data_IF_911064420180
#
_entry.id   IF_911064420180
#
_cell.length_a   1.000
_cell.length_b   1.000
_cell.length_c   1.000
_cell.angle_alpha   90.00
_cell.angle_beta   90.00
_cell.angle_gamma   90.00
#
_symmetry.space_group_name_H-M   'P 1'
#
loop_
_entity.id
_entity.type
_entity.pdbx_description
1 polymer ?
#
# COMPACT_ATOMS: atom_id res chain seq x y z
N UNK A 1 4.18 -7.76 16.31
CA UNK A 1 3.52 -7.95 14.59
C UNK A 1 1.77 -7.40 14.96
N UNK A 2 0.97 -8.20 16.74
CA UNK A 2 0.10 -7.74 16.75
C UNK A 2 -0.15 -6.12 17.08
N UNK A 3 0.35 -5.87 17.46
CA UNK A 3 0.71 -4.40 18.17
C UNK A 3 0.31 -3.51 16.82
N UNK A 4 1.61 -3.59 16.03
CA UNK A 4 1.26 -2.88 14.88
C UNK A 4 0.08 -2.85 13.49
N UNK A 5 -0.32 -4.76 14.10
CA UNK A 5 -1.55 -4.76 13.15
C UNK A 5 -2.71 -4.60 13.72
N UNK A 6 -2.91 -3.88 14.91
CA UNK A 6 -4.30 -3.08 15.67
C UNK A 6 -4.48 -1.73 15.34
N UNK A 7 -2.83 -1.37 15.58
CA UNK A 7 -2.67 0.19 15.09
C UNK A 7 -3.15 0.81 13.45
N UNK A 8 -2.96 -0.03 12.71
CA UNK A 8 -2.90 0.17 11.33
C UNK A 8 -4.27 -0.20 11.23
N UNK A 9 -5.19 -1.34 11.46
CA UNK A 9 -6.45 -1.45 11.23
C UNK A 9 -7.22 -0.56 12.38
N UNK A 10 -6.74 0.02 13.34
CA UNK A 10 -7.33 1.08 14.06
C UNK A 10 -7.25 2.96 13.12
N UNK A 11 -6.17 3.29 12.06
CA UNK A 11 -6.02 4.15 11.83
C UNK A 11 -6.97 3.97 10.11
N UNK A 12 -6.89 2.79 10.39
CA UNK A 12 -7.78 2.33 8.55
C UNK A 12 -9.25 3.34 9.16
N UNK A 13 -10.08 2.53 9.62
CA UNK A 13 -11.19 2.93 10.47
C UNK A 13 -11.51 4.43 10.90
N UNK A 14 -9.88 4.90 11.34
CA UNK A 14 -10.67 6.36 11.72
C UNK A 14 -10.49 7.41 10.24
N UNK A 15 -9.84 6.96 8.89
CA UNK A 15 -9.39 7.42 7.88
C UNK A 15 -11.07 7.09 7.20
N UNK A 16 -11.59 6.09 7.09
CA UNK A 16 -12.71 5.72 6.88
C UNK A 16 -14.06 6.58 7.24
N UNK A 17 -14.00 7.05 8.74
CA UNK A 17 -14.86 7.64 9.04
C UNK A 17 -14.78 8.85 8.64
N UNK A 18 -13.61 10.10 8.25
CA UNK A 18 -13.36 10.82 8.31
C UNK A 18 -13.89 11.56 6.70
N UNK A 19 -13.70 10.07 5.87
CA UNK A 19 -14.16 10.04 4.54
C UNK A 19 -15.93 9.76 4.01
N UNK A 20 -16.28 9.10 5.20
CA UNK A 20 -17.78 9.16 5.42
C UNK A 20 -18.11 10.51 5.72
N UNK A 21 -17.51 11.38 6.51
CA UNK A 21 -17.74 12.94 7.20
C UNK A 21 -18.16 13.44 6.12
N UNK A 22 -16.88 14.04 4.79
CA UNK A 22 -16.42 14.05 3.79
C UNK A 22 -17.69 13.98 2.66
N UNK A 23 -17.79 12.61 2.49
CA UNK A 23 -19.30 12.61 1.91
C UNK A 23 -20.34 13.12 2.03
N UNK A 24 -20.16 13.47 3.30
CA UNK A 24 -21.46 14.08 3.77
C UNK A 24 -21.52 15.85 3.81
N UNK A 25 -20.71 16.19 3.45
CA UNK A 25 -20.74 17.54 3.47
C UNK A 25 -21.07 18.48 2.09
N UNK A 26 -21.78 19.16 1.78
CA UNK A 26 -22.37 19.62 0.68
C UNK A 26 -21.43 20.44 0.02
N UNK A 27 -19.84 21.48 0.20
CA UNK A 27 -19.62 22.12 -0.40
C UNK A 27 -18.25 21.40 -0.62
N UNK A 28 -18.08 20.10 -0.89
CA UNK A 28 -16.98 19.24 -1.21
C UNK A 28 -17.08 18.39 -2.92
N UNK A 29 -16.46 19.08 -4.01
CA UNK A 29 -16.62 18.30 -5.19
C UNK A 29 -16.59 17.01 -5.30
N UNK A 30 -17.51 16.78 -6.26
CA UNK A 30 -18.25 15.09 -6.14
C UNK A 30 -16.44 14.49 -6.70
N UNK A 31 -15.23 15.36 -7.80
CA UNK A 31 -14.00 14.64 -7.82
C UNK A 31 -13.52 14.01 -6.46
N UNK A 32 -13.44 15.31 -5.45
CA UNK A 32 -12.87 15.01 -4.36
C UNK A 32 -13.22 13.74 -3.61
N UNK A 33 -14.76 13.70 -3.86
CA UNK A 33 -15.35 12.68 -3.10
C UNK A 33 -15.08 11.25 -4.02
N UNK A 34 -15.00 10.99 -5.02
CA UNK A 34 -14.44 9.82 -5.76
C UNK A 34 -12.52 9.69 -5.54
N UNK A 35 -12.28 10.04 -5.35
CA UNK A 35 -10.34 10.05 -4.75
C UNK A 35 -10.15 9.31 -3.87
N UNK A 36 -10.97 10.32 -2.88
CA UNK A 36 -11.35 10.11 -1.15
C UNK A 36 -11.50 8.58 -0.89
N UNK A 37 -12.55 8.39 -1.52
CA UNK A 37 -12.95 6.98 -1.50
C UNK A 37 -12.15 5.67 -2.57
N UNK A 38 -11.72 6.36 -3.43
CA UNK A 38 -11.16 5.34 -3.70
C UNK A 38 -9.40 4.83 -2.90
N UNK A 39 -8.54 6.40 -2.84
CA UNK A 39 -7.80 6.24 -1.23
C UNK A 39 -8.05 4.95 -0.38
N UNK A 40 -9.35 5.28 0.08
CA UNK A 40 -9.78 4.62 1.16
C UNK A 40 -9.52 3.01 0.92
N UNK A 41 -10.15 2.42 -0.59
CA UNK A 41 -10.59 1.22 -1.05
C UNK A 41 -9.48 0.32 -1.46
N UNK A 42 -8.24 1.35 -1.87
CA UNK A 42 -6.75 0.78 -2.50
C UNK A 42 -6.17 0.71 -0.73
N UNK A 43 -6.04 1.53 0.62
CA UNK A 43 -5.50 1.67 1.69
C UNK A 43 -5.81 0.48 2.31
N UNK A 44 -7.07 0.31 2.31
CA UNK A 44 -7.39 -0.88 3.13
C UNK A 44 -7.09 -2.25 2.52
N UNK A 45 -7.22 -2.55 0.90
CA UNK A 45 -6.99 -3.62 -0.08
C UNK A 45 -5.09 -3.81 0.65
N UNK A 46 -4.02 -2.48 0.20
CA UNK A 46 -3.04 -2.46 0.90
C UNK A 46 -2.42 -3.05 1.86
N UNK A 47 -3.43 -2.95 2.76
CA UNK A 47 -3.66 -3.10 4.22
C UNK A 47 -3.80 -4.70 4.51
N UNK A 48 -4.71 -5.39 3.51
CA UNK A 48 -4.93 -6.77 3.42
C UNK A 48 -3.97 -7.64 3.10
N UNK A 49 -3.54 -7.08 2.18
CA UNK A 49 -1.86 -7.82 1.52
C UNK A 49 -0.77 -8.29 2.47
N UNK A 50 -0.34 -6.69 3.29
CA UNK A 50 0.49 -6.62 4.48
C UNK A 50 0.34 -7.94 5.66
N UNK A 51 -1.44 -7.83 5.94
CA UNK A 51 -1.85 -8.77 6.80
C UNK A 51 -1.22 -10.49 5.96
N UNK A 52 -2.10 -10.72 5.11
CA UNK A 52 -1.76 -11.90 4.94
C UNK A 52 0.09 -12.17 4.76
N UNK A 53 0.67 -11.25 4.50
CA UNK A 53 2.31 -11.34 4.31
C UNK A 53 2.48 -11.79 5.92
N UNK A 54 2.30 -10.60 6.75
CA UNK A 54 2.46 -10.90 7.71
C UNK A 54 1.83 -12.66 8.96
N UNK A 55 1.02 -13.34 8.40
CA UNK A 55 0.63 -14.58 8.15
C UNK A 55 1.23 -15.88 7.80
N UNK A 56 2.67 -15.19 6.81
CA UNK A 56 3.05 -16.19 6.37
C UNK A 56 4.71 -16.02 6.77
N UNK A 57 5.11 -14.90 7.85
CA UNK A 57 6.29 -14.44 7.84
C UNK A 57 7.03 -15.56 8.25
N UNK A 58 6.86 -16.43 9.23
CA UNK A 58 7.87 -17.39 10.43
C UNK A 58 7.78 -18.55 9.56
N UNK A 59 7.38 -18.57 7.90
CA UNK A 59 7.67 -19.49 6.98
C UNK A 59 8.60 -19.24 5.92
N UNK A 60 8.94 -17.65 5.81
CA UNK A 60 9.97 -17.26 5.25
C UNK A 60 11.33 -17.57 5.59
N UNK A 61 12.08 -18.66 5.12
CA UNK A 61 13.28 -19.02 5.19
C UNK A 61 14.43 -18.63 3.70
N UNK A 62 13.57 -18.50 2.47
CA UNK A 62 14.14 -18.19 1.03
C UNK A 62 14.98 -16.95 1.49
N UNK A 63 16.58 -17.10 1.31
CA UNK A 63 16.77 -15.70 1.25
C UNK A 63 16.69 -14.35 0.18
N UNK A 64 16.60 -15.26 -0.91
CA UNK A 64 16.24 -14.26 -1.99
C UNK A 64 14.29 -13.16 -2.10
N UNK A 65 13.73 -14.68 -1.54
CA UNK A 65 12.45 -13.59 -1.00
C UNK A 65 12.89 -12.73 0.59
N UNK A 66 13.11 -13.04 1.51
CA UNK A 66 13.64 -11.99 2.06
C UNK A 66 14.58 -10.90 1.61
N UNK A 67 15.42 -10.50 0.28
CA UNK A 67 15.88 -9.70 -0.40
C UNK A 67 14.87 -8.95 -0.93
N UNK A 68 13.61 -9.66 -1.54
CA UNK A 68 12.76 -8.92 -2.17
C UNK A 68 11.95 -8.39 -1.32
N UNK A 69 11.84 -8.86 0.07
CA UNK A 69 10.85 -8.57 0.77
C UNK A 69 11.41 -7.08 1.52
N UNK A 70 12.67 -6.85 1.54
CA UNK A 70 13.48 -5.52 1.86
C UNK A 70 13.35 -4.57 0.98
N UNK A 71 13.59 -5.02 -0.48
CA UNK A 71 13.53 -3.77 -1.33
C UNK A 71 12.11 -3.59 -1.18
N UNK A 72 11.21 -4.40 -1.68
CA UNK A 72 9.95 -3.51 -1.26
C UNK A 72 9.27 -3.10 -0.48
N UNK A 73 9.21 -2.84 1.03
CA UNK A 73 9.22 -2.16 2.32
C UNK A 73 10.35 -0.71 2.20
N UNK A 74 11.26 -0.89 1.18
CA UNK A 74 12.04 0.45 0.90
C UNK A 74 11.18 1.17 -0.03
N UNK A 75 10.95 0.60 -1.33
CA UNK A 75 10.04 1.06 -2.49
C UNK A 75 8.61 1.68 -1.72
N UNK A 76 7.94 1.02 -0.65
CA UNK A 76 6.65 1.65 0.06
C UNK A 76 7.04 2.37 0.84
N UNK A 77 8.04 2.39 1.59
CA UNK A 77 8.61 3.21 2.44
C UNK A 77 9.04 4.99 1.51
N UNK A 78 9.29 4.62 0.85
CA UNK A 78 9.79 5.26 -0.10
C UNK A 78 9.04 6.29 -0.82
N UNK A 79 7.67 5.45 -1.49
CA UNK A 79 6.55 6.24 -2.48
C UNK A 79 5.59 6.74 -1.16
N UNK A 80 5.19 6.46 0.08
CA UNK A 80 4.50 6.48 0.88
C UNK A 80 4.73 7.67 1.81
N UNK A 81 5.95 7.63 1.95
CA UNK A 81 6.86 8.37 3.06
C UNK A 81 7.25 9.47 3.32
N UNK A 82 8.44 9.60 1.38
CA UNK A 82 9.32 10.40 0.73
C UNK A 82 8.68 11.36 -0.58
N UNK A 83 7.49 10.11 -1.08
CA UNK A 83 7.18 11.03 -2.46
C UNK A 83 8.06 10.00 -3.34
N UNK A 84 8.88 9.48 -2.99
CA UNK A 84 10.14 8.88 -4.25
C UNK A 84 9.25 7.81 -5.34
N UNK A 85 9.74 7.68 -5.97
CA UNK A 85 9.15 6.58 -7.45
C UNK A 85 10.10 5.74 -7.37
N UNK A 86 9.16 4.28 -6.54
CA UNK A 86 9.86 3.25 -6.92
C UNK A 86 10.72 2.80 -8.06
N UNK A 87 11.87 2.27 -7.68
CA UNK A 87 12.76 1.30 -9.32
C UNK A 87 11.95 0.62 -8.91
N UNK A 88 12.29 0.10 -10.46
CA UNK A 88 11.74 -1.46 -10.68
C UNK A 88 12.33 -2.86 -10.52
N UNK A 89 13.58 -2.38 -9.34
CA UNK A 89 14.24 -3.40 -8.65
C UNK A 89 13.59 -4.71 -7.81
N UNK A 90 12.71 -4.24 -7.32
CA UNK A 90 11.68 -5.47 -6.65
C UNK A 90 10.95 -6.21 -7.36
N UNK A 91 10.27 -5.15 -8.69
CA UNK A 91 9.48 -6.01 -9.64
C UNK A 91 10.79 -7.48 -10.17
N UNK A 92 11.61 -6.66 -10.93
CA UNK A 92 12.54 -7.77 -11.53
C UNK A 92 13.06 -8.40 -10.73
N UNK A 93 13.52 -8.22 -9.67
CA UNK A 93 13.77 -9.65 -8.26
C UNK A 93 12.41 -10.36 -8.16
N UNK A 94 11.45 -9.85 -7.86
CA UNK A 94 10.30 -11.04 -8.06
C UNK A 94 10.10 -11.47 -9.56
N UNK A 95 9.93 -11.31 -10.61
CA UNK A 95 10.09 -11.80 -11.91
C UNK A 95 11.08 -12.68 -12.08
N UNK A 96 12.34 -12.61 -11.20
CA UNK A 96 13.31 -13.77 -11.79
C UNK A 96 12.80 -14.83 -10.35
N UNK A 97 12.59 -14.60 -9.36
CA UNK A 97 12.31 -15.61 -8.29
C UNK A 97 10.90 -16.10 -8.99
N UNK A 98 9.77 -15.32 -9.35
CA UNK A 98 8.72 -16.69 -10.14
C UNK A 98 9.25 -17.44 -11.43
N UNK A 99 10.21 -17.35 -11.75
CA UNK A 99 10.67 -17.79 -13.24
C UNK A 99 11.60 -19.20 -12.75
N UNK A 100 11.95 -18.86 -11.80
CA UNK A 100 12.54 -20.35 -11.11
C UNK A 100 11.88 -21.45 -10.14
N UNK A 101 10.95 -20.85 -9.37
CA UNK A 101 10.09 -21.47 -8.61
C UNK A 101 9.80 -22.56 -9.34
N UNK A 102 9.73 -23.96 -8.78
CA UNK A 102 9.32 -25.31 -9.64
C UNK A 102 8.23 -25.64 -8.80
N UNK A 103 6.86 -25.50 -9.71
CA UNK A 103 5.33 -25.57 -9.03
C UNK A 103 5.09 -27.02 -8.42
N UNK A 104 6.25 -28.23 -8.21
CA UNK A 104 6.03 -29.55 -7.68
C UNK A 104 6.02 -29.59 -6.12
N UNK A 105 6.50 -28.24 -5.54
CA UNK A 105 7.31 -28.65 -4.20
C UNK A 105 5.94 -28.19 -3.20
N UNK A 106 6.00 -28.46 -2.19
CA UNK A 106 4.40 -27.84 -1.07
C UNK A 106 5.13 -26.69 -0.29
N UNK A 107 6.46 -26.64 -0.03
CA UNK A 107 7.75 -25.79 0.48
C UNK A 107 7.08 -24.63 -0.66
N UNK A 108 7.68 -24.51 -1.64
CA UNK A 108 7.85 -23.52 -2.63
C UNK A 108 6.53 -22.77 -2.98
N UNK A 109 5.11 -23.40 -3.10
CA UNK A 109 3.55 -23.24 -3.31
C UNK A 109 3.18 -22.06 -1.88
N UNK A 110 3.95 -22.03 -0.48
CA UNK A 110 4.09 -21.29 0.40
C UNK A 110 4.68 -19.83 -0.33
N UNK A 111 5.39 -20.08 -0.79
CA UNK A 111 6.52 -18.99 -1.46
C UNK A 111 5.93 -18.54 -2.20
N UNK A 112 4.97 -18.97 -3.39
CA UNK A 112 4.10 -18.62 -4.39
C UNK A 112 3.20 -17.25 -3.91
N UNK A 113 2.88 -17.81 -2.64
CA UNK A 113 1.64 -17.27 -1.87
C UNK A 113 2.43 -15.91 -1.45
N UNK A 114 3.14 -15.62 -1.09
CA UNK A 114 4.45 -14.23 -0.71
C UNK A 114 4.60 -13.24 -1.83
N UNK A 115 5.34 -14.22 -2.88
CA UNK A 115 4.79 -13.51 -4.31
C UNK A 115 4.17 -12.81 -4.71
N UNK A 116 2.94 -13.69 -4.42
CA UNK A 116 1.44 -13.18 -5.41
C UNK A 116 1.00 -11.74 -4.47
N UNK A 117 1.30 -11.84 -2.73
CA UNK A 117 0.78 -11.11 -2.47
C UNK A 117 2.16 -9.63 -2.52
N UNK A 118 3.15 -9.73 -2.36
CA UNK A 118 3.72 -9.23 -3.10
C UNK A 118 4.50 -8.24 -4.14
N UNK A 119 3.54 -8.58 -5.16
CA UNK A 119 3.05 -8.49 -6.78
C UNK A 119 1.67 -7.54 -6.74
N UNK A 120 1.10 -7.87 -5.58
CA UNK A 120 -0.34 -7.15 -5.67
C UNK A 120 0.00 -6.17 -5.18
N UNK A 121 0.76 -5.90 -3.96
CA UNK A 121 1.13 -4.76 -3.13
C UNK A 121 2.15 -3.34 -4.19
N UNK A 122 2.87 -4.27 -4.75
CA UNK A 122 3.59 -3.30 -5.71
C UNK A 122 2.99 -3.00 -6.83
N UNK A 123 1.78 -3.92 -7.48
CA UNK A 123 0.95 -3.12 -8.46
C UNK A 123 -0.01 -1.87 -7.87
N UNK A 124 -0.35 -2.00 -6.79
CA UNK A 124 -1.06 -0.95 -6.14
C UNK A 124 -0.57 0.43 -5.69
N UNK A 125 0.69 -0.11 -5.44
CA UNK A 125 1.34 1.36 -4.98
C UNK A 125 1.51 2.27 -5.54
N UNK A 126 1.60 2.71 -7.08
CA UNK A 126 1.86 3.75 -7.61
C UNK A 126 0.29 4.20 -7.49
N UNK A 127 -0.65 3.65 -7.53
CA UNK A 127 -1.94 4.42 -7.75
C UNK A 127 -2.31 5.18 -6.35
N UNK A 128 -1.44 4.32 -5.11
CA UNK A 128 -2.09 4.70 -3.89
C UNK A 128 -1.07 6.19 -3.71
N UNK A 129 0.08 5.80 -4.18
CA UNK A 129 1.07 7.00 -3.97
C UNK A 129 0.60 8.06 -4.99
N UNK A 130 -0.31 8.03 -6.21
CA UNK A 130 -0.49 9.12 -6.82
C UNK A 130 -2.01 9.88 -6.06
N UNK A 131 -2.64 8.87 -5.56
CA UNK A 131 -4.18 9.16 -4.58
C UNK A 131 -3.41 10.07 -3.74
N UNK A 132 -2.19 10.19 -2.82
CA UNK A 132 -1.97 10.52 -1.83
C UNK A 132 -1.40 11.61 -1.93
N UNK A 133 -0.61 11.78 -2.85
CA UNK A 133 -0.24 13.11 -3.35
C UNK A 133 -1.33 14.37 -3.98
N UNK A 134 -2.24 13.50 -4.75
CA UNK A 134 -3.46 14.50 -5.02
C UNK A 134 -4.51 15.09 -4.18
N UNK A 135 -4.59 14.40 -3.32
CA UNK A 135 -4.99 14.78 -1.77
C UNK A 135 -4.65 15.83 -0.73
N UNK A 136 -2.81 15.90 -0.91
CA UNK A 136 -2.68 16.55 -0.39
C UNK A 136 -2.22 18.05 -0.58
N UNK A 137 -2.31 17.80 -1.88
CA UNK A 137 -2.20 19.38 -2.62
C UNK A 137 -3.48 20.26 -2.56
N UNK A 138 -4.75 19.99 -2.49
CA UNK A 138 -5.84 19.93 -1.97
C UNK A 138 -6.00 20.60 -0.74
N UNK A 139 -5.85 20.17 0.22
CA UNK A 139 -5.80 20.48 1.55
C UNK A 139 -4.12 21.72 1.41
N UNK A 140 -4.02 22.37 0.84
CA UNK A 140 -2.74 22.91 0.87
C UNK A 140 -3.38 24.33 0.08
N UNK A 141 -4.03 23.83 -0.77
CA UNK A 141 -4.72 25.22 -1.69
C UNK A 141 -5.85 26.07 -0.64
N UNK A 142 -6.60 25.10 -0.23
CA UNK A 142 -7.90 25.41 0.53
C UNK A 142 -7.06 26.88 1.88
N UNK A 143 -6.16 25.94 2.58
CA UNK A 143 -5.12 26.50 4.01
C UNK A 143 -5.01 27.89 3.68
N UNK A 144 -4.37 28.27 1.93
CA UNK A 144 -3.59 29.46 1.64
C UNK A 144 -4.73 30.72 1.60
N UNK A 145 -5.97 30.29 0.89
CA UNK A 145 -7.20 30.83 0.44
C UNK A 145 -7.72 31.65 1.85
N UNK A 146 -7.83 31.35 2.95
CA UNK A 146 -7.83 31.81 4.70
C UNK A 146 -6.89 32.71 4.90
N UNK A 147 -5.66 32.43 5.01
CA UNK A 147 -4.67 33.51 4.91
C UNK A 147 -4.53 34.80 4.58
N UNK A 148 -5.16 34.85 3.58
CA UNK A 148 -5.19 36.47 2.55
C UNK A 148 -6.57 37.13 3.10
N UNK A 149 -7.21 36.73 3.87
CA UNK A 149 -8.44 37.80 4.50
C UNK A 149 -7.71 38.17 6.02
#
# INVERSE_FOLDING_TARGET
YRIVRRAAHNSDAEVASLISTLATEPNIDATQKTLSFEFLCLSHTFLSYIAALGAHREQMQDQDVLALLDHALDDIQGALLRDEVPDLTAQNMLHAIRQRVNHQDQDEQQGLIILQQLSLMLNVLPRLSMLKQSLSYEVQEDGTEFASL
#
